data_IF_716637926884
#
_entry.id   IF_716637926884
#
_cell.length_a   1.000
_cell.length_b   1.000
_cell.length_c   1.000
_cell.angle_alpha   90.00
_cell.angle_beta   90.00
_cell.angle_gamma   90.00
#
_symmetry.space_group_name_H-M   'P 1'
#
loop_
_entity.id
_entity.type
_entity.pdbx_description
1 polymer ?
#
# COMPACT_ATOMS: atom_id res chain seq x y z
N UNK A 1 -2.55 26.98 -12.29
CA UNK A 1 -2.23 26.90 -10.89
C UNK A 1 -1.10 26.01 -10.26
N UNK A 2 -0.22 26.10 -9.43
CA UNK A 2 0.26 24.89 -8.41
C UNK A 2 -0.14 23.68 -8.10
N UNK A 3 -0.56 22.75 -8.37
CA UNK A 3 -1.32 21.33 -7.33
C UNK A 3 -1.25 21.43 -5.84
N UNK A 4 -2.18 21.31 -5.54
CA UNK A 4 -2.08 20.76 -4.06
C UNK A 4 -2.71 19.81 -3.03
N UNK A 5 -2.07 19.60 -1.94
CA UNK A 5 -2.13 18.20 -1.14
C UNK A 5 -3.09 18.27 -0.27
N UNK A 6 -4.61 18.36 -0.15
CA UNK A 6 -5.26 18.24 0.91
C UNK A 6 -5.61 17.02 1.56
N UNK A 7 -5.39 17.18 2.58
CA UNK A 7 -5.33 16.53 3.81
C UNK A 7 -7.07 15.85 3.81
N UNK A 8 -6.71 14.23 3.78
CA UNK A 8 -8.10 13.61 3.80
C UNK A 8 -8.85 12.76 4.84
N UNK A 9 -7.67 11.89 5.42
CA UNK A 9 -7.54 11.09 6.76
C UNK A 9 -6.61 10.71 6.94
N UNK A 10 -6.11 9.97 8.17
CA UNK A 10 -4.89 9.27 8.46
C UNK A 10 -5.45 7.94 9.72
N UNK A 11 -5.04 6.95 9.43
CA UNK A 11 -5.11 5.75 10.11
C UNK A 11 -3.67 5.66 10.97
N UNK A 12 -3.65 4.94 12.28
CA UNK A 12 -2.52 5.04 13.20
C UNK A 12 -2.74 3.78 13.63
N UNK A 13 -1.66 2.78 13.68
CA UNK A 13 -1.39 1.49 14.88
C UNK A 13 -1.42 1.55 15.92
N UNK A 14 -1.88 1.34 16.94
CA UNK A 14 -1.58 1.13 17.98
C UNK A 14 -0.72 0.27 18.93
N UNK A 15 -0.55 -0.52 18.11
CA UNK A 15 0.34 -1.78 18.05
C UNK A 15 -0.23 -3.33 18.38
N UNK A 16 -1.88 -2.97 18.81
CA UNK A 16 -2.46 -4.14 18.24
C UNK A 16 -3.17 -4.93 17.09
N UNK A 17 -2.86 -3.55 16.25
CA UNK A 17 -4.34 -4.30 14.40
C UNK A 17 -2.81 -4.78 14.26
N UNK A 18 -3.89 -5.91 13.28
CA UNK A 18 -2.81 -6.59 12.28
C UNK A 18 -2.90 -6.35 10.29
N UNK A 19 -3.82 -4.84 10.68
CA UNK A 19 -4.78 -4.24 9.32
C UNK A 19 -4.47 -2.80 9.62
N UNK A 20 -4.14 -1.79 8.89
CA UNK A 20 -4.12 -0.29 8.91
C UNK A 20 -5.20 0.43 7.62
N UNK A 21 -6.05 0.77 8.06
CA UNK A 21 -7.15 0.90 7.11
C UNK A 21 -7.48 2.32 7.22
N UNK A 22 -7.42 3.24 6.42
CA UNK A 22 -7.59 4.16 5.53
C UNK A 22 -8.86 4.72 4.89
N UNK A 23 -9.61 5.42 4.78
CA UNK A 23 -10.85 5.69 4.15
C UNK A 23 -11.03 7.45 4.08
N UNK A 24 -12.06 7.45 2.91
CA UNK A 24 -11.88 9.07 3.00
C UNK A 24 -12.15 9.29 1.12
N UNK A 25 -11.83 7.90 -0.11
CA UNK A 25 -12.07 8.33 -1.44
C UNK A 25 -13.68 8.64 -1.63
N UNK A 26 -13.96 10.07 -2.07
CA UNK A 26 -15.05 10.20 -2.12
C UNK A 26 -15.53 10.85 -3.52
N UNK A 27 -14.23 10.87 -4.14
CA UNK A 27 -14.06 11.09 -5.54
C UNK A 27 -13.47 10.64 -6.63
N UNK A 28 -13.23 10.83 -7.97
CA UNK A 28 -12.39 10.43 -9.11
C UNK A 28 -10.78 10.90 -9.22
N UNK A 29 -10.58 11.73 -8.46
CA UNK A 29 -9.87 12.51 -8.22
C UNK A 29 -8.51 11.49 -8.18
N UNK A 30 -7.39 12.38 -8.18
CA UNK A 30 -6.19 11.03 -7.79
C UNK A 30 -5.67 11.55 -6.30
N UNK A 31 -5.42 10.49 -5.45
CA UNK A 31 -4.94 10.26 -3.96
C UNK A 31 -4.00 10.35 -3.84
N UNK A 32 -3.27 10.68 -2.90
CA UNK A 32 -1.43 10.63 -2.67
C UNK A 32 -1.99 9.76 -1.29
N UNK A 33 -1.15 8.43 -1.02
CA UNK A 33 -1.18 7.51 -0.14
C UNK A 33 0.06 7.73 0.29
N UNK A 34 0.60 7.99 1.77
CA UNK A 34 1.76 7.85 2.60
C UNK A 34 1.80 7.22 3.73
N UNK A 35 2.84 6.15 3.38
CA UNK A 35 2.83 5.05 4.24
C UNK A 35 3.99 5.63 4.97
N UNK A 36 4.01 5.49 6.59
CA UNK A 36 5.36 5.78 7.63
C UNK A 36 5.23 4.64 8.24
N UNK A 37 6.49 4.13 8.78
CA UNK A 37 6.93 3.19 9.45
C UNK A 37 5.96 2.11 9.40
N UNK A 38 5.91 1.58 7.96
CA UNK A 38 5.00 0.55 8.26
C UNK A 38 6.18 -0.90 8.23
N UNK A 39 5.79 -1.69 9.59
CA UNK A 39 6.65 -2.73 10.41
C UNK A 39 5.87 -3.39 10.98
N UNK A 40 5.91 -4.51 10.82
CA UNK A 40 4.60 -5.63 11.97
C UNK A 40 5.83 -6.41 12.82
N UNK A 41 5.66 -6.68 14.32
CA UNK A 41 5.98 -7.71 15.19
C UNK A 41 6.74 -9.10 14.40
N UNK A 42 6.24 -9.37 13.19
CA UNK A 42 6.81 -10.68 12.39
C UNK A 42 8.48 -9.85 11.41
N UNK A 43 9.25 -10.70 11.34
CA UNK A 43 10.24 -10.39 10.87
C UNK A 43 9.87 -11.04 8.97
N UNK A 44 10.54 -10.38 8.09
CA UNK A 44 10.56 -10.25 7.01
C UNK A 44 8.66 -10.42 6.23
N UNK A 45 8.55 -9.53 6.88
CA UNK A 45 7.14 -9.74 5.85
C UNK A 45 6.59 -9.05 5.13
N UNK A 46 5.92 -9.43 4.50
CA UNK A 46 5.62 -8.81 2.83
C UNK A 46 4.20 -7.76 3.17
N UNK A 47 4.77 -7.00 2.67
CA UNK A 47 3.38 -5.80 3.30
C UNK A 47 2.40 -6.08 1.70
N UNK A 48 1.05 -6.15 1.72
CA UNK A 48 0.08 -5.77 1.16
C UNK A 48 -0.76 -4.92 1.33
N UNK A 49 -1.15 -4.36 0.05
CA UNK A 49 -2.70 -3.22 0.15
C UNK A 49 -3.96 -4.01 -0.59
N UNK A 50 -4.92 -3.49 -0.05
CA UNK A 50 -5.95 -4.00 -0.97
C UNK A 50 -7.28 -2.23 -0.99
N UNK A 51 -8.11 -2.33 -1.55
CA UNK A 51 -9.12 -1.59 -2.20
C UNK A 51 -10.21 -2.31 -0.55
N UNK A 52 -10.97 -0.77 0.04
CA UNK A 52 -12.07 -1.26 0.80
C UNK A 52 -13.23 -0.10 -0.12
N UNK A 53 -14.45 -1.36 0.18
CA UNK A 53 -15.94 -0.60 0.04
C UNK A 53 -16.48 -0.76 0.83
N UNK A 54 -17.13 0.94 1.00
CA UNK A 54 -17.96 0.42 2.37
C UNK A 54 -17.31 0.05 3.54
N UNK A 55 -15.61 0.58 3.60
CA UNK A 55 -14.75 0.09 4.83
C UNK A 55 -14.28 -1.41 4.76
N UNK A 56 -14.96 -1.94 4.16
CA UNK A 56 -14.62 -3.46 4.24
C UNK A 56 -13.47 -3.87 2.87
N UNK A 57 -12.75 -4.24 3.01
CA UNK A 57 -11.41 -4.87 2.23
C UNK A 57 -11.67 -5.76 0.95
N UNK A 58 -12.09 -5.80 0.14
CA UNK A 58 -11.68 -6.72 -1.29
C UNK A 58 -10.74 -7.83 -1.27
N UNK A 59 -11.03 -8.83 -0.39
CA UNK A 59 -9.60 -9.97 -0.81
C UNK A 59 -9.81 -10.69 -1.84
N UNK A 60 -10.77 -10.72 -2.75
CA UNK A 60 -11.34 -11.21 -4.04
C UNK A 60 -9.87 -11.59 -4.89
N UNK A 61 -9.91 -12.63 -5.91
CA UNK A 61 -8.45 -12.64 -6.78
C UNK A 61 -8.54 -11.60 -8.12
N UNK A 62 -8.46 -10.37 -8.00
CA UNK A 62 -8.50 -9.31 -8.89
C UNK A 62 -7.85 -8.34 -8.75
N UNK A 63 -6.49 -8.80 -8.43
CA UNK A 63 -5.27 -7.73 -8.09
C UNK A 63 -4.58 -8.23 -9.52
N UNK A 64 -3.71 -7.46 -9.95
CA UNK A 64 -2.39 -7.65 -11.08
C UNK A 64 -1.79 -6.72 -10.95
N UNK A 65 -0.44 -7.38 -10.58
CA UNK A 65 0.72 -6.76 -10.32
C UNK A 65 1.99 -6.42 -11.35
N UNK A 66 2.57 -5.33 -11.73
CA UNK A 66 4.17 -5.32 -12.44
C UNK A 66 5.07 -4.38 -11.38
N UNK A 67 5.93 -4.97 -10.82
CA UNK A 67 7.12 -4.43 -10.26
C UNK A 67 8.41 -4.71 -10.65
N UNK A 68 9.24 -3.88 -9.82
CA UNK A 68 10.81 -3.94 -9.89
C UNK A 68 11.15 -4.13 -8.23
N UNK A 69 11.68 -5.01 -8.12
CA UNK A 69 12.36 -5.05 -6.49
C UNK A 69 14.09 -4.09 -7.23
N UNK A 70 14.04 -3.50 -6.11
CA UNK A 70 15.45 -2.68 -5.58
C UNK A 70 16.51 -3.12 -4.97
N UNK A 71 17.65 -3.31 -4.26
CA UNK A 71 18.21 -3.96 -3.69
C UNK A 71 20.06 -3.21 -3.34
N UNK A 72 20.43 -3.08 -2.50
CA UNK A 72 21.61 -2.48 -2.32
C UNK A 72 22.96 -3.42 -2.04
N UNK A 73 22.05 -4.90 -2.11
CA UNK A 73 22.94 -5.84 -2.22
C UNK A 73 23.06 -6.65 -3.07
N UNK A 74 21.91 -6.72 -3.62
CA UNK A 74 21.91 -7.82 -5.20
C UNK A 74 21.50 -7.43 -6.72
N UNK A 75 21.57 -7.99 -7.44
CA UNK A 75 20.73 -7.40 -8.84
C UNK A 75 19.60 -7.00 -8.09
N UNK A 76 18.46 -6.31 -9.30
CA UNK A 76 17.66 -5.57 -9.31
C UNK A 76 16.79 -6.92 -10.03
N UNK A 77 15.48 -7.52 -9.21
CA UNK A 77 14.68 -8.27 -9.78
C UNK A 77 13.57 -7.88 -9.95
N UNK A 78 12.75 -8.54 -11.36
CA UNK A 78 11.27 -8.50 -11.50
C UNK A 78 10.43 -9.40 -10.91
N UNK A 79 9.28 -8.79 -10.75
CA UNK A 79 7.97 -8.99 -10.02
C UNK A 79 6.66 -8.96 -10.96
N UNK A 80 6.00 -9.98 -11.16
CA UNK A 80 4.78 -9.94 -11.59
C UNK A 80 3.43 -10.79 -11.08
N UNK A 81 2.66 -10.36 -11.19
CA UNK A 81 1.30 -11.70 -10.57
C UNK A 81 0.20 -11.27 -10.75
N UNK A 82 -0.70 -12.45 -11.61
CA UNK A 82 -2.23 -12.06 -12.22
C UNK A 82 -2.84 -13.18 -10.91
N UNK A 83 -4.21 -12.24 -10.41
CA UNK A 83 -5.19 -12.99 -10.18
C UNK A 83 -4.83 -12.42 -8.40
N UNK A 84 -4.36 -11.79 -7.97
CA UNK A 84 -4.02 -12.11 -6.83
C UNK A 84 -5.22 -11.43 -5.68
N UNK A 85 -5.01 -11.43 -4.44
CA UNK A 85 -5.74 -11.15 -3.54
C UNK A 85 -5.61 -9.80 -2.81
N UNK A 86 -4.30 -9.09 -3.10
CA UNK A 86 -4.13 -7.84 -2.61
C UNK A 86 -2.95 -7.42 -3.61
N UNK A 87 -2.88 -6.22 -3.76
CA UNK A 87 -1.16 -6.16 -4.26
C UNK A 87 0.19 -6.01 -3.60
N UNK A 88 0.74 -6.52 -3.64
CA UNK A 88 2.50 -6.17 -2.42
C UNK A 88 2.96 -5.20 -2.93
N UNK A 89 3.17 -4.29 -1.83
CA UNK A 89 3.80 -3.41 -1.81
C UNK A 89 5.32 -2.68 -1.15
N UNK A 90 5.50 -3.67 -0.31
CA UNK A 90 7.17 -3.98 0.78
C UNK A 90 7.00 -5.07 0.42
N UNK A 91 8.71 -5.46 0.25
CA UNK A 91 9.05 -7.14 0.45
C UNK A 91 9.87 -7.13 1.60
N UNK A 92 9.51 -8.45 2.29
CA UNK A 92 10.40 -9.32 3.52
C UNK A 92 11.19 -7.53 4.23
N UNK A 93 9.72 -7.07 4.79
CA UNK A 93 10.43 -6.19 5.79
C UNK A 93 10.98 -6.54 7.20
N UNK A 94 11.70 -5.70 7.61
CA UNK A 94 12.21 -6.45 8.83
C UNK A 94 11.18 -5.91 9.58
N UNK A 95 11.86 -6.45 10.88
CA UNK A 95 10.79 -6.28 12.25
C UNK A 95 11.20 -5.38 13.19
N UNK A 96 12.83 -4.74 12.77
CA UNK A 96 13.49 -3.45 13.16
C UNK A 96 14.29 -2.30 12.21
N UNK A 97 14.64 -2.02 12.93
CA UNK A 97 15.19 -0.53 12.24
C UNK A 97 14.67 0.27 11.47
N UNK A 98 13.20 0.47 11.85
CA UNK A 98 11.91 1.47 11.27
C UNK A 98 11.04 0.75 10.19
N UNK A 99 11.35 0.07 9.70
CA UNK A 99 10.49 -0.68 8.97
C UNK A 99 10.40 -0.51 7.49
N UNK A 100 8.93 0.00 6.73
CA UNK A 100 9.21 0.77 5.28
C UNK A 100 8.73 1.92 5.28
N UNK A 101 8.79 2.69 4.26
CA UNK A 101 8.04 4.30 4.17
C UNK A 101 7.74 4.06 2.27
N UNK A 102 6.91 4.95 2.14
CA UNK A 102 6.39 4.44 0.74
C UNK A 102 5.50 5.50 0.36
N UNK A 103 5.42 6.01 -0.95
CA UNK A 103 4.30 6.83 -1.37
C UNK A 103 3.51 5.90 -2.77
N UNK A 104 2.19 6.45 -2.45
CA UNK A 104 1.40 5.66 -3.74
C UNK A 104 0.19 6.47 -4.30
N UNK A 105 0.43 6.59 -5.78
CA UNK A 105 -0.88 7.15 -6.24
C UNK A 105 -1.99 6.52 -6.70
N UNK A 106 -3.13 6.92 -6.48
CA UNK A 106 -4.26 6.05 -6.26
C UNK A 106 -4.83 6.91 -7.36
N UNK A 107 -5.20 5.83 -8.58
CA UNK A 107 -6.13 6.88 -9.79
C UNK A 107 -7.14 5.99 -10.13
N UNK A 108 -8.39 6.42 -10.21
CA UNK A 108 -9.80 5.85 -10.34
C UNK A 108 -10.42 4.98 -9.34
N UNK A 109 -9.66 5.48 -8.04
CA UNK A 109 -10.55 4.45 -7.06
C UNK A 109 -12.08 4.62 -6.81
N UNK A 110 -12.96 6.09 -6.63
CA UNK A 110 -14.18 5.75 -6.88
C UNK A 110 -14.62 5.83 -8.23
N UNK A 111 -14.38 5.47 -9.01
CA UNK A 111 -14.94 5.03 -10.27
C UNK A 111 -15.56 3.98 -10.28
N UNK A 112 -17.22 3.97 -10.61
CA UNK A 112 -17.61 2.60 -10.77
C UNK A 112 -17.70 2.12 -12.13
N UNK A 113 -17.48 2.44 -13.01
CA UNK A 113 -17.06 2.08 -14.34
C UNK A 113 -15.65 2.02 -14.79
N UNK A 114 -14.78 1.97 -14.20
CA UNK A 114 -12.99 1.78 -14.60
C UNK A 114 -12.55 1.45 -13.31
N UNK A 115 -11.72 0.48 -13.97
CA UNK A 115 -10.55 -0.12 -12.95
C UNK A 115 -10.16 0.92 -12.24
N UNK A 116 -9.36 0.26 -10.71
CA UNK A 116 -8.47 1.26 -10.01
C UNK A 116 -6.72 0.98 -10.16
N UNK A 117 -6.55 2.00 -10.65
CA UNK A 117 -4.75 2.18 -10.65
C UNK A 117 -3.92 2.51 -9.52
N UNK A 118 -2.86 1.43 -8.92
CA UNK A 118 -2.38 2.15 -8.10
C UNK A 118 -0.61 2.24 -8.94
N UNK A 119 0.00 3.29 -8.57
CA UNK A 119 1.47 3.29 -8.79
C UNK A 119 2.29 3.59 -7.19
N UNK A 120 3.26 3.10 -7.29
CA UNK A 120 4.49 2.91 -5.89
C UNK A 120 5.82 3.39 -5.91
N UNK A 121 6.24 3.90 -5.26
CA UNK A 121 7.66 3.83 -4.65
C UNK A 121 8.00 4.03 -3.10
N UNK A 122 8.91 2.65 -2.54
CA UNK A 122 8.82 2.36 -1.37
C UNK A 122 9.98 2.68 -0.69
N UNK A 123 10.97 2.52 -0.05
CA UNK A 123 11.92 1.83 0.48
C UNK A 123 11.81 1.15 1.80
N UNK A 124 12.64 -0.12 1.91
CA UNK A 124 12.39 -0.66 3.72
C UNK A 124 13.78 -1.05 3.86
N UNK A 125 13.82 -1.57 5.23
CA UNK A 125 14.98 -2.74 5.73
C UNK A 125 14.40 -4.21 5.16
N UNK A 126 15.67 -4.81 4.73
CA UNK A 126 15.70 -6.26 4.19
C UNK A 126 16.78 -6.77 5.08
N UNK A 127 17.02 -7.58 6.03
CA UNK A 127 18.50 -8.18 6.62
C UNK A 127 19.33 -7.10 6.90
N UNK A 128 18.99 -5.46 7.75
CA UNK A 128 19.74 -4.23 8.10
C UNK A 128 19.99 -3.74 6.63
N UNK A 129 19.64 -3.81 5.21
CA UNK A 129 19.81 -3.12 4.12
C UNK A 129 18.88 -2.34 4.01
N UNK A 130 19.57 -1.63 2.95
CA UNK A 130 17.97 -0.72 2.02
C UNK A 130 17.76 -1.83 0.71
N UNK A 131 16.42 -1.90 0.45
CA UNK A 131 15.51 -2.45 -0.47
C UNK A 131 14.34 -1.34 -0.55
N UNK A 132 13.71 -1.77 -1.89
CA UNK A 132 12.43 -0.97 -2.41
C UNK A 132 11.74 -1.74 -3.68
N UNK A 133 10.57 -1.46 -3.52
CA UNK A 133 9.67 -1.61 -4.56
C UNK A 133 9.04 -0.35 -5.89
N UNK A 134 9.40 -0.30 -6.85
CA UNK A 134 8.73 0.39 -7.89
C UNK A 134 8.16 -0.28 -8.60
N UNK A 135 6.88 0.19 -9.00
CA UNK A 135 5.83 -0.58 -10.14
C UNK A 135 4.46 -0.13 -10.10
N UNK A 136 3.46 -0.98 -10.48
CA UNK A 136 2.08 -0.47 -10.34
C UNK A 136 1.51 -1.75 -10.52
N UNK A 137 0.08 -1.55 -9.91
CA UNK A 137 -1.01 -2.58 -9.73
C UNK A 137 -2.28 -1.88 -10.45
N UNK A 138 -3.25 -2.92 -10.71
CA UNK A 138 -4.84 -2.82 -10.84
C UNK A 138 -5.47 -3.57 -10.52
N UNK A 139 -6.87 -3.15 -9.78
CA UNK A 139 -7.63 -4.03 -9.13
C UNK A 139 -9.01 -4.03 -10.38
N UNK A 140 -9.04 -4.98 -10.97
CA UNK A 140 -9.53 -5.56 -12.12
C UNK A 140 -11.06 -5.42 -12.17
N UNK A 141 -11.35 -5.04 -11.03
CA UNK A 141 -13.45 -4.51 -10.45
C UNK A 141 -13.77 -2.85 -10.77
N UNK A 142 -14.16 -2.95 -11.50
CA UNK A 142 -14.44 -1.91 -12.07
C UNK A 142 -16.04 -1.42 -10.85
N UNK A 143 -16.08 -0.79 -9.91
CA UNK A 143 -16.76 -0.61 -8.53
C UNK A 143 -15.67 0.76 -7.88
N UNK A 144 -16.79 1.48 -7.66
CA UNK A 144 -16.56 2.48 -6.31
C UNK A 144 -15.60 1.72 -4.64
N UNK A 145 -14.76 2.43 -4.52
CA UNK A 145 -13.84 2.18 -3.42
C UNK A 145 -13.66 3.34 -2.90
N UNK A 146 -14.01 3.04 -1.37
CA UNK A 146 -14.23 4.13 -0.17
C UNK A 146 -12.44 4.53 0.38
N UNK A 147 -11.58 3.68 0.40
CA UNK A 147 -10.13 3.50 0.89
C UNK A 147 -9.12 2.30 0.49
N UNK A 148 -8.33 2.54 1.21
CA UNK A 148 -7.91 1.30 1.39
C UNK A 148 -7.40 0.19 2.83
N UNK A 149 -6.90 -1.19 2.78
CA UNK A 149 -6.61 -1.23 3.65
C UNK A 149 -4.88 -2.33 3.33
N UNK A 150 -3.98 -1.83 4.33
CA UNK A 150 -2.43 -1.99 4.59
C UNK A 150 -2.29 -3.35 5.43
N UNK A 151 -2.07 -4.13 5.38
CA UNK A 151 -1.72 -5.77 5.39
C UNK A 151 -0.43 -6.33 5.85
N UNK A 152 -0.26 -7.47 6.44
CA UNK A 152 1.00 -8.24 6.58
C UNK A 152 0.62 -9.44 5.61
N UNK A 153 1.32 -10.38 5.34
CA UNK A 153 0.84 -11.48 4.58
C UNK A 153 0.93 -12.44 4.87
N UNK A 154 1.48 -12.30 6.53
CA UNK A 154 1.32 -13.37 7.47
C UNK A 154 0.74 -12.81 8.52
N UNK A 155 -0.25 -11.95 8.71
CA UNK A 155 -0.94 -11.51 9.87
C UNK A 155 -0.43 -10.80 10.91
N UNK A 156 1.26 -10.61 10.60
CA UNK A 156 1.40 -9.70 11.30
C UNK A 156 0.84 -8.57 12.11
N UNK A 157 1.66 -8.12 13.68
CA UNK A 157 1.02 -7.13 13.77
C UNK A 157 1.56 -5.82 13.69
N UNK A 158 1.10 -4.85 13.44
CA UNK A 158 1.60 -3.72 13.35
C UNK A 158 2.25 -2.68 14.55
N UNK A 159 3.51 -2.07 14.23
CA UNK A 159 3.96 -1.71 15.03
C UNK A 159 3.37 -0.41 16.24
N UNK A 160 3.30 -0.12 16.97
CA UNK A 160 2.76 1.37 17.47
C UNK A 160 3.00 2.70 16.64
N UNK A 161 2.69 3.24 16.05
CA UNK A 161 2.99 4.63 15.48
C UNK A 161 2.83 3.83 13.67
N UNK A 162 2.80 3.02 13.22
CA UNK A 162 2.90 2.41 11.77
C UNK A 162 1.61 3.53 11.13
N UNK A 163 2.08 4.14 9.99
CA UNK A 163 0.68 4.74 9.86
C UNK A 163 0.33 4.92 8.18
N UNK A 164 -1.20 5.19 7.86
CA UNK A 164 -1.29 5.17 6.58
C UNK A 164 -1.59 6.63 6.40
N UNK A 165 -1.70 7.60 5.52
CA UNK A 165 -2.21 9.18 5.56
C UNK A 165 -2.11 9.02 3.86
N UNK A 166 -3.71 9.83 3.75
CA UNK A 166 -4.13 10.03 2.39
C UNK A 166 -4.57 11.15 2.65
N UNK A 167 -4.57 12.01 1.48
CA UNK A 167 -4.26 13.31 0.41
C UNK A 167 -5.03 13.21 -0.87
N UNK A 168 -5.73 14.35 -1.07
CA UNK A 168 -6.15 14.20 -2.39
C UNK A 168 -5.58 15.34 -3.24
N UNK A 169 -5.26 15.47 -4.58
CA UNK A 169 -4.63 15.99 -5.27
C UNK A 169 -5.46 16.58 -5.93
N UNK A 170 -4.72 18.29 -5.74
CA UNK A 170 -6.12 19.39 -6.79
C UNK A 170 -5.45 20.34 -6.87
#
# INVERSE_FOLDING_TARGET
MAGQLVYVNKAVSDGSATTIKVTGIDSDDVYLLVLKLIQTQNNNETINLRVTKSGTADSTSNYDRAYKILSSISAFANGNFENGTGTRIMENVDDANGGGQGIFYLYNFNSSTEYSYLTNQNVCTVSNQAAGVTGGSVHTVASASDGIEVYGSSGGTFISGASAILFKVV
#
